data_IF_060605052134
#
_entry.id   IF_060605052134
#
_cell.length_a   1.000
_cell.length_b   1.000
_cell.length_c   1.000
_cell.angle_alpha   90.00
_cell.angle_beta   90.00
_cell.angle_gamma   90.00
#
_symmetry.space_group_name_H-M   'P 1'
#
loop_
_entity.id
_entity.type
_entity.pdbx_description
1 polymer ?
#
# COMPACT_ATOMS: atom_id res chain seq x y z
N UNK A 1 -30.49 1.49 17.76
CA UNK A 1 -29.03 0.94 17.60
C UNK A 1 -28.73 1.72 16.34
N UNK A 2 -27.75 2.84 16.82
CA UNK A 2 -27.02 3.55 15.78
C UNK A 2 -25.78 2.25 15.25
N UNK A 3 -26.11 2.12 13.84
CA UNK A 3 -24.63 1.49 12.88
C UNK A 3 -24.38 2.92 12.32
N UNK A 4 -23.37 3.22 13.43
CA UNK A 4 -22.88 4.65 12.81
C UNK A 4 -21.12 4.58 13.30
N UNK A 5 -20.07 4.44 11.87
CA UNK A 5 -18.94 5.04 12.38
C UNK A 5 -18.16 4.10 12.93
N UNK A 6 -17.80 2.54 12.51
CA UNK A 6 -16.75 2.11 12.77
C UNK A 6 -15.52 2.53 12.07
N UNK A 7 -14.97 3.71 12.69
CA UNK A 7 -13.46 4.05 12.26
C UNK A 7 -12.88 3.35 11.35
N UNK A 8 -12.56 3.08 10.41
CA UNK A 8 -11.95 1.82 9.62
C UNK A 8 -10.20 1.07 10.29
N UNK A 9 -10.55 0.10 10.01
CA UNK A 9 -9.06 -1.02 10.37
C UNK A 9 -7.81 0.28 10.57
N UNK A 10 -6.68 0.17 11.18
CA UNK A 10 -5.92 0.97 10.61
C UNK A 10 -4.92 0.78 9.98
N UNK A 11 -4.90 -0.47 9.02
CA UNK A 11 -4.22 -0.57 7.98
C UNK A 11 -4.91 -1.18 6.79
N UNK A 12 -6.58 -0.39 6.57
CA UNK A 12 -7.59 -0.77 5.94
C UNK A 12 -7.09 -0.47 4.43
N UNK A 13 -6.96 -1.44 3.80
CA UNK A 13 -6.84 -0.59 1.80
C UNK A 13 -5.40 -0.26 1.78
N UNK A 14 -4.07 -1.05 2.74
CA UNK A 14 -2.87 -0.88 2.59
C UNK A 14 -2.45 -2.21 1.82
N UNK A 15 -1.49 -2.24 1.16
CA UNK A 15 -0.54 -3.34 0.72
C UNK A 15 0.58 -3.40 1.81
N UNK A 16 0.71 -4.48 2.20
CA UNK A 16 1.83 -4.15 2.93
C UNK A 16 2.70 -5.77 2.53
N UNK A 17 3.66 -5.83 1.95
CA UNK A 17 4.82 -6.94 1.97
C UNK A 17 5.56 -6.78 2.94
N UNK A 18 5.25 -8.36 3.65
CA UNK A 18 5.87 -9.13 4.47
C UNK A 18 7.33 -10.08 3.96
N UNK A 19 8.42 -9.43 4.51
CA UNK A 19 9.85 -9.91 3.82
C UNK A 19 10.33 -11.01 5.43
N UNK A 20 9.95 -12.13 5.29
CA UNK A 20 10.81 -13.23 6.72
C UNK A 20 10.49 -14.63 6.22
N UNK A 21 11.66 -14.80 6.62
CA UNK A 21 12.14 -16.51 5.95
C UNK A 21 11.92 -17.39 7.20
N UNK A 22 11.70 -17.15 8.39
CA UNK A 22 11.01 -18.48 9.47
C UNK A 22 9.23 -18.30 9.07
N UNK A 23 8.89 -19.38 8.29
CA UNK A 23 8.03 -19.66 8.00
C UNK A 23 6.81 -19.72 9.12
N UNK A 24 6.76 -20.08 10.20
CA UNK A 24 5.63 -19.38 11.37
C UNK A 24 5.82 -18.03 11.88
N UNK A 25 6.82 -17.64 12.08
CA UNK A 25 6.91 -15.89 11.59
C UNK A 25 6.08 -15.24 10.75
N UNK A 26 6.52 -15.50 9.55
CA UNK A 26 5.89 -14.97 8.33
C UNK A 26 4.08 -15.31 8.85
N UNK A 27 3.67 -16.73 8.98
CA UNK A 27 2.21 -16.76 8.86
C UNK A 27 1.77 -15.86 10.04
N UNK A 28 2.43 -15.83 11.15
CA UNK A 28 1.87 -15.04 12.73
C UNK A 28 1.65 -13.59 11.53
N UNK A 29 2.79 -13.22 11.80
CA UNK A 29 2.59 -11.37 11.00
C UNK A 29 1.49 -11.61 9.45
N UNK A 30 1.77 -12.29 8.73
CA UNK A 30 0.59 -12.58 7.82
C UNK A 30 -1.10 -11.98 8.53
N UNK A 31 -1.38 -13.35 9.60
CA UNK A 31 -2.53 -12.82 10.29
C UNK A 31 -3.01 -11.63 10.63
N UNK A 32 -1.49 -10.84 11.76
CA UNK A 32 -1.53 -10.03 12.52
C UNK A 32 -2.16 -9.05 11.64
N UNK A 33 -0.94 -8.60 10.44
CA UNK A 33 -1.48 -7.33 9.07
C UNK A 33 -3.00 -7.80 8.68
N UNK A 34 -3.65 -8.51 8.45
CA UNK A 34 -4.61 -8.99 8.04
C UNK A 34 -6.06 -9.00 8.76
N UNK A 35 -5.69 -9.01 10.47
CA UNK A 35 -6.38 -8.80 11.35
C UNK A 35 -6.85 -7.05 11.38
N UNK A 36 -5.72 -6.15 10.76
CA UNK A 36 -5.25 -4.49 11.09
C UNK A 36 -6.40 -4.17 9.53
N UNK A 37 -6.65 -4.90 8.58
CA UNK A 37 -7.14 -4.92 7.10
C UNK A 37 -6.54 -4.51 6.35
N UNK A 38 -5.06 -4.93 6.14
CA UNK A 38 -4.14 -5.32 5.26
C UNK A 38 -4.37 -6.25 4.16
N UNK A 39 -3.34 -5.82 3.01
CA UNK A 39 -3.76 -6.93 2.01
C UNK A 39 -2.17 -7.32 2.33
N UNK A 40 -1.89 -8.60 2.34
CA UNK A 40 -0.69 -8.97 2.81
C UNK A 40 0.05 -10.11 1.74
N UNK A 41 1.59 -9.63 1.01
CA UNK A 41 2.18 -9.95 0.17
C UNK A 41 3.46 -10.60 0.83
N UNK A 42 3.08 -11.73 1.27
CA UNK A 42 4.21 -12.90 1.88
C UNK A 42 5.14 -13.10 1.40
N UNK A 43 6.34 -13.11 1.29
CA UNK A 43 7.97 -13.06 0.93
C UNK A 43 8.35 -14.06 1.73
N UNK A 44 9.17 -14.80 1.43
CA UNK A 44 9.93 -15.85 2.05
C UNK A 44 11.39 -15.64 2.43
N UNK A 45 11.60 -14.55 1.36
CA UNK A 45 13.28 -13.76 1.25
C UNK A 45 12.98 -12.58 0.26
N UNK A 46 14.30 -11.84 0.45
CA UNK A 46 14.22 -10.54 -0.73
C UNK A 46 14.47 -10.90 -1.63
N UNK A 47 15.10 -12.07 -2.29
CA UNK A 47 14.80 -12.39 -3.98
C UNK A 47 13.11 -12.85 -4.37
N UNK A 48 12.41 -13.69 -3.23
CA UNK A 48 10.72 -13.32 -3.78
C UNK A 48 10.35 -12.02 -3.79
N UNK A 49 10.80 -11.04 -3.01
CA UNK A 49 10.33 -10.18 -2.73
C UNK A 49 10.37 -9.36 -4.22
N UNK A 50 11.83 -9.38 -4.67
CA UNK A 50 12.89 -8.41 -5.76
C UNK A 50 11.21 -9.14 -7.39
N UNK A 51 11.22 -10.02 -6.89
CA UNK A 51 10.17 -10.76 -8.17
C UNK A 51 8.73 -10.13 -8.39
N UNK A 52 8.14 -10.30 -6.84
CA UNK A 52 7.18 -9.54 -6.49
C UNK A 52 7.22 -7.78 -7.12
N UNK A 53 8.07 -7.25 -6.48
CA UNK A 53 7.92 -5.65 -6.66
C UNK A 53 8.14 -5.25 -8.42
N UNK A 54 8.36 -5.90 -9.30
CA UNK A 54 8.76 -5.89 -10.58
C UNK A 54 6.99 -5.81 -11.01
N UNK A 55 5.93 -6.53 -10.70
CA UNK A 55 4.46 -6.49 -10.77
C UNK A 55 3.77 -5.24 -9.89
N UNK A 56 4.10 -5.65 -8.62
CA UNK A 56 3.47 -5.10 -7.56
C UNK A 56 3.86 -3.59 -6.69
N UNK A 57 3.45 -2.64 -6.22
CA UNK A 57 4.28 -2.00 -5.77
C UNK A 57 3.57 -1.54 -4.19
N UNK A 58 3.55 -2.13 -3.50
CA UNK A 58 3.07 -1.90 -1.72
C UNK A 58 3.18 -1.07 -1.13
N UNK A 59 2.62 -0.87 0.01
CA UNK A 59 2.26 1.09 0.55
C UNK A 59 3.42 0.90 1.21
N UNK A 60 3.16 -0.56 2.03
CA UNK A 60 4.41 -0.85 3.10
C UNK A 60 5.54 -1.86 2.42
N UNK A 61 6.63 -1.80 2.75
CA UNK A 61 7.80 -3.36 2.69
C UNK A 61 8.63 -3.49 4.12
N UNK A 62 7.83 -4.48 4.95
CA UNK A 62 8.15 -4.87 6.31
C UNK A 62 9.23 -6.20 6.34
N UNK A 63 10.68 -5.72 6.11
CA UNK A 63 11.81 -6.52 6.17
C UNK A 63 12.24 -7.08 7.49
N UNK A 64 12.51 -8.49 7.92
CA UNK A 64 14.11 -8.54 8.81
C UNK A 64 14.83 -8.39 8.49
N UNK A 65 15.73 -7.60 9.13
CA UNK A 65 17.03 -7.32 9.02
C UNK A 65 17.75 -8.52 8.73
N UNK A 66 17.81 -9.56 9.54
CA UNK A 66 18.63 -10.93 9.56
C UNK A 66 18.74 -11.76 9.01
N UNK A 67 17.48 -11.25 7.85
CA UNK A 67 17.86 -12.25 6.52
C UNK A 67 19.12 -12.39 6.05
N UNK A 68 19.15 -13.73 5.30
CA UNK A 68 20.30 -14.20 4.95
C UNK A 68 20.90 -13.36 4.40
N UNK A 69 22.14 -13.58 4.20
CA UNK A 69 23.16 -12.87 2.62
C UNK A 69 22.86 -11.10 2.33
N UNK A 70 22.59 -10.44 4.09
CA UNK A 70 22.36 -9.55 3.95
C UNK A 70 20.82 -8.62 3.08
N UNK A 71 20.12 -10.04 2.90
CA UNK A 71 18.52 -9.59 1.85
C UNK A 71 17.84 -8.10 2.77
N UNK A 72 17.94 -8.38 3.78
CA UNK A 72 16.77 -7.24 4.36
C UNK A 72 17.43 -5.59 4.35
N UNK A 73 18.66 -5.51 4.25
CA UNK A 73 19.30 -4.78 4.12
C UNK A 73 19.79 -4.18 3.00
N UNK A 74 20.29 -4.89 1.59
CA UNK A 74 20.04 -4.66 0.86
C UNK A 74 18.92 -4.59 -0.51
N UNK A 75 17.87 -5.30 0.09
CA UNK A 75 16.66 -4.82 -0.44
C UNK A 75 15.82 -2.89 0.07
N UNK A 76 16.45 -2.96 1.02
CA UNK A 76 16.05 -1.75 1.77
C UNK A 76 16.66 -0.65 0.67
N UNK A 77 17.85 -0.79 0.92
CA UNK A 77 18.65 0.00 -0.43
C UNK A 77 18.78 0.20 -2.00
N UNK A 78 18.26 -0.88 -2.15
CA UNK A 78 17.55 -1.81 -4.05
C UNK A 78 16.39 -0.33 -4.00
N UNK A 79 15.47 -0.68 -2.88
CA UNK A 79 14.07 0.24 -2.78
C UNK A 79 14.05 1.46 -3.02
N UNK A 80 15.37 2.41 -2.55
CA UNK A 80 16.23 3.58 -2.34
C UNK A 80 16.37 3.85 -3.75
N UNK A 81 16.98 2.85 -4.36
CA UNK A 81 17.68 3.62 -5.17
C UNK A 81 16.67 3.77 -6.44
N UNK A 82 15.44 3.20 -7.08
CA UNK A 82 14.42 3.36 -7.66
C UNK A 82 13.61 4.52 -7.29
N UNK A 83 13.51 4.94 -8.55
CA UNK A 83 12.65 6.40 -8.18
C UNK A 83 11.17 5.78 -8.02
N UNK A 84 10.83 4.71 -8.93
CA UNK A 84 9.01 4.39 -9.19
C UNK A 84 8.70 3.56 -7.46
N UNK A 85 10.09 4.17 -6.52
CA UNK A 85 9.43 3.09 -5.29
C UNK A 85 9.48 4.03 -4.00
N UNK A 86 9.97 5.06 -4.18
CA UNK A 86 10.10 6.18 -3.54
C UNK A 86 8.88 6.64 -2.47
N UNK A 87 7.73 5.87 -3.07
CA UNK A 87 6.45 6.00 -1.83
C UNK A 87 6.42 4.75 -1.36
N UNK A 88 7.50 4.03 -1.33
CA UNK A 88 7.30 2.80 -0.46
C UNK A 88 7.95 2.47 1.09
N UNK A 89 7.11 3.05 1.91
CA UNK A 89 7.87 2.82 3.17
C UNK A 89 7.96 1.52 3.63
N UNK A 90 9.80 1.47 3.70
CA UNK A 90 10.66 0.42 4.37
C UNK A 90 10.85 0.45 5.90
N UNK A 91 10.31 -0.93 6.48
CA UNK A 91 10.49 -0.93 7.67
C UNK A 91 11.17 -2.12 8.32
N UNK A 92 11.80 -1.98 9.13
CA UNK A 92 12.72 -2.60 9.39
C UNK A 92 12.43 -3.45 10.52
N UNK A 93 12.11 -5.12 10.59
CA UNK A 93 12.56 -5.71 12.00
C UNK A 93 13.59 -6.01 12.40
N UNK A 94 13.53 -5.88 13.61
CA UNK A 94 15.16 -6.09 14.25
C UNK A 94 15.83 -6.75 15.75
N UNK A 95 16.64 -7.37 15.29
CA UNK A 95 16.76 -7.69 17.18
C UNK A 95 16.94 -6.70 18.38
N UNK A 96 16.88 -6.62 19.68
CA UNK A 96 17.24 -5.59 20.89
C UNK A 96 18.55 -5.54 20.49
N UNK A 97 19.49 -6.21 20.23
CA UNK A 97 20.82 -6.50 20.09
C UNK A 97 21.60 -5.33 19.36
N UNK A 98 20.97 -5.37 18.07
CA UNK A 98 21.07 -4.36 17.13
C UNK A 98 20.44 -3.01 17.26
N UNK A 99 21.98 -2.08 17.25
CA UNK A 99 21.79 -0.77 17.44
C UNK A 99 21.22 0.32 16.42
N UNK A 100 20.32 1.00 16.40
CA UNK A 100 19.67 1.95 15.15
C UNK A 100 20.75 2.96 14.67
N UNK A 101 21.77 3.05 15.30
CA UNK A 101 22.85 3.87 14.80
C UNK A 101 23.80 3.09 13.82
N UNK A 102 23.52 1.51 13.58
CA UNK A 102 23.93 0.65 13.04
C UNK A 102 23.25 0.29 11.33
N UNK A 103 21.85 0.93 11.81
CA UNK A 103 20.96 0.49 10.50
C UNK A 103 21.40 1.93 9.64
N UNK A 104 20.95 1.48 8.02
CA UNK A 104 20.93 2.30 7.34
C UNK A 104 19.80 3.16 7.28
N UNK A 105 20.28 4.47 7.07
CA UNK A 105 18.92 5.51 6.97
C UNK A 105 18.34 5.07 5.86
N UNK A 106 17.77 4.11 5.13
CA UNK A 106 16.97 3.38 4.32
C UNK A 106 15.86 3.15 5.14
N UNK A 107 15.76 3.20 6.15
CA UNK A 107 14.66 2.50 6.91
C UNK A 107 13.53 3.66 7.35
N UNK A 108 12.41 3.64 6.58
CA UNK A 108 11.42 4.90 7.20
C UNK A 108 11.36 4.73 8.83
N UNK A 109 11.29 3.23 9.34
CA UNK A 109 10.85 2.93 10.41
C UNK A 109 11.43 1.59 11.01
N UNK A 110 11.93 1.31 12.42
CA UNK A 110 13.25 0.62 12.81
C UNK A 110 11.68 -0.10 14.14
N UNK A 111 11.38 -1.38 13.81
CA UNK A 111 10.00 -2.39 14.80
C UNK A 111 11.35 -3.08 15.61
N UNK A 112 11.29 -2.89 16.64
CA UNK A 112 12.70 -3.92 17.66
C UNK A 112 11.62 -5.13 18.02
N UNK A 113 11.90 -6.39 17.59
CA UNK A 113 11.72 -7.80 17.89
C UNK A 113 11.73 -8.34 19.77
N UNK A 114 11.33 -8.98 20.52
CA UNK A 114 9.99 -9.28 19.65
C UNK A 114 8.75 -7.92 19.87
N UNK A 115 8.39 -7.45 18.89
CA UNK A 115 7.63 -6.45 18.79
C UNK A 115 5.71 -7.16 18.95
N UNK A 116 4.96 -6.22 19.96
CA UNK A 116 3.60 -6.45 19.69
C UNK A 116 2.77 -6.49 18.44
N UNK A 117 1.70 -6.91 18.35
CA UNK A 117 0.56 -6.52 17.35
C UNK A 117 0.59 -5.52 17.08
N UNK A 118 0.28 -4.63 18.47
CA UNK A 118 -0.54 -3.27 18.64
C UNK A 118 0.77 -2.16 17.42
N UNK A 119 1.83 -2.50 18.29
CA UNK A 119 3.42 -1.80 17.90
C UNK A 119 3.70 -1.53 16.64
N UNK A 120 3.32 -3.24 15.82
CA UNK A 120 3.71 -2.84 14.26
C UNK A 120 2.53 -1.69 13.40
N UNK A 121 1.38 -2.64 14.21
CA UNK A 121 0.08 -1.20 13.69
C UNK A 121 0.19 -0.12 13.61
N UNK A 122 0.74 0.22 15.08
CA UNK A 122 0.92 1.71 15.43
C UNK A 122 1.65 1.98 14.28
N UNK A 123 2.55 1.34 14.06
CA UNK A 123 4.22 2.21 13.56
C UNK A 123 3.68 2.22 12.32
N UNK A 124 3.14 1.31 11.18
CA UNK A 124 2.88 1.23 10.16
C UNK A 124 1.86 2.77 9.87
N UNK A 125 0.95 3.07 10.66
CA UNK A 125 0.03 3.73 10.80
C UNK A 125 0.32 4.92 11.20
N UNK A 126 1.28 5.25 11.85
CA UNK A 126 1.94 6.94 11.84
C UNK A 126 2.72 7.19 10.80
N UNK A 127 3.37 6.77 9.87
CA UNK A 127 4.45 6.67 8.81
C UNK A 127 3.38 7.55 7.64
N UNK A 128 3.77 8.78 7.13
CA UNK A 128 2.95 9.49 6.53
C UNK A 128 3.47 10.04 5.60
N UNK A 129 3.62 10.22 4.26
CA UNK A 129 4.31 10.80 3.53
C UNK A 129 4.37 12.18 3.02
N UNK A 130 5.24 12.34 2.68
CA UNK A 130 5.47 14.12 1.94
C UNK A 130 4.48 14.43 1.03
N UNK A 131 3.67 15.22 1.37
CA UNK A 131 2.96 16.02 0.39
C UNK A 131 3.32 16.12 -1.14
N UNK A 132 5.00 16.05 -1.62
CA UNK A 132 5.49 16.28 -2.48
C UNK A 132 5.91 15.31 -3.01
N UNK A 133 5.86 13.80 -2.63
CA UNK A 133 6.58 12.74 -3.07
C UNK A 133 5.95 12.17 -3.92
N UNK A 134 6.83 11.96 -5.26
CA UNK A 134 6.63 11.26 -6.33
C UNK A 134 5.36 10.46 -6.96
N UNK A 135 4.97 10.92 -7.82
CA UNK A 135 3.46 9.90 -7.75
C UNK A 135 3.80 7.88 -7.84
N UNK A 136 2.83 7.84 -7.16
CA UNK A 136 3.15 6.25 -6.95
C UNK A 136 2.56 5.75 -8.57
N UNK A 137 3.35 4.33 -8.50
CA UNK A 137 3.20 3.56 -9.95
C UNK A 137 1.61 3.17 -9.59
N UNK A 138 0.59 3.52 -11.24
CA UNK A 138 -0.59 3.00 -10.89
C UNK A 138 -0.62 1.78 -9.87
N UNK A 139 -1.87 1.71 -8.90
CA UNK A 139 -2.08 0.84 -8.45
C UNK A 139 -3.13 -0.28 -9.19
N UNK A 140 -4.19 0.38 -9.98
CA UNK A 140 -4.77 0.08 -10.78
C UNK A 140 -4.57 -0.96 -11.45
N UNK A 141 -5.97 -2.32 -11.82
CA UNK A 141 -5.45 -2.67 -13.21
C UNK A 141 -6.68 -3.14 -14.22
N UNK A 142 -6.16 -2.95 -15.27
CA UNK A 142 -7.48 -3.28 -16.32
C UNK A 142 -8.55 -4.08 -15.73
N UNK A 143 -9.89 -4.05 -16.01
CA UNK A 143 -10.80 -4.48 -15.43
C UNK A 143 -11.09 -4.31 -13.55
N UNK A 144 -10.16 -3.52 -13.01
CA UNK A 144 -10.06 -3.21 -11.65
C UNK A 144 -11.98 -2.09 -12.08
N UNK A 145 -12.85 -2.42 -10.45
CA UNK A 145 -13.85 -1.79 -10.30
C UNK A 145 -13.76 0.10 -9.66
N UNK A 146 -14.04 0.98 -9.82
CA UNK A 146 -13.72 2.06 -9.50
C UNK A 146 -14.57 2.57 -8.80
N UNK A 147 -14.42 3.04 -7.08
CA UNK A 147 -15.55 3.59 -6.28
C UNK A 147 -14.51 4.76 -5.78
N UNK A 148 -15.59 6.05 -4.63
CA UNK A 148 -15.18 6.98 -4.25
C UNK A 148 -15.17 6.75 -3.02
N UNK A 149 -15.56 5.55 -1.92
CA UNK A 149 -15.51 5.01 -0.91
C UNK A 149 -16.15 3.85 -0.55
N UNK A 150 -15.84 3.58 0.60
CA UNK A 150 -15.45 1.98 1.45
C UNK A 150 -17.38 1.97 1.66
N UNK A 151 -17.04 0.57 1.14
CA UNK A 151 -19.39 0.31 0.90
C UNK A 151 -20.15 0.64 -0.35
N UNK A 152 -19.41 1.82 -0.81
CA UNK A 152 -20.17 2.85 -1.77
C UNK A 152 -20.47 1.49 -3.33
N UNK A 153 -21.19 2.28 -3.79
CA UNK A 153 -21.09 1.68 -5.20
C UNK A 153 -20.00 1.95 -6.58
N UNK A 154 -19.68 0.87 -6.98
CA UNK A 154 -18.70 0.73 -8.44
C UNK A 154 -19.33 2.28 -9.12
N UNK A 155 -18.62 2.63 -9.63
CA UNK A 155 -18.86 3.74 -10.44
C UNK A 155 -18.33 3.26 -12.20
N UNK A 156 -17.22 2.25 -11.86
CA UNK A 156 -16.99 1.88 -13.46
C UNK A 156 -16.32 1.06 -13.41
N UNK A 157 -15.55 0.66 -14.74
CA UNK A 157 -14.63 -0.33 -14.64
C UNK A 157 -13.07 0.38 -15.43
N UNK A 158 -12.23 -0.09 -14.70
CA UNK A 158 -10.48 0.29 -15.78
C UNK A 158 -10.42 -0.94 -16.77
N UNK A 159 -10.04 0.27 -17.78
CA UNK A 159 -10.11 -0.19 -19.36
C UNK A 159 -8.59 -0.19 -20.07
N UNK A 160 -7.99 0.93 -19.19
CA UNK A 160 -6.54 0.89 -19.49
C UNK A 160 -5.47 1.62 -18.49
N UNK A 161 -4.10 1.00 -18.65
CA UNK A 161 -3.30 1.60 -17.51
C UNK A 161 -2.46 1.69 -17.73
N UNK A 162 -1.70 3.16 -17.15
CA UNK A 162 -0.35 4.00 -17.96
C UNK A 162 0.59 4.03 -16.60
N UNK A 163 1.73 4.09 -16.88
CA UNK A 163 2.37 4.72 -15.32
C UNK A 163 1.99 6.23 -14.96
N UNK A 164 1.53 7.16 -15.69
CA UNK A 164 0.72 8.27 -15.27
C UNK A 164 -1.02 7.98 -14.19
N UNK A 165 -1.43 7.04 -14.42
CA UNK A 165 -2.80 7.00 -14.21
C UNK A 165 -3.84 5.90 -14.79
N UNK A 166 -4.69 5.99 -15.15
CA UNK A 166 -5.42 4.85 -15.69
C UNK A 166 -7.07 5.55 -16.18
N UNK A 167 -7.20 4.86 -17.30
CA UNK A 167 -8.76 4.93 -18.16
C UNK A 167 -10.13 4.10 -17.48
N UNK A 168 -10.62 5.23 -16.71
CA UNK A 168 -12.20 3.87 -16.46
C UNK A 168 -12.98 4.24 -17.64
N UNK A 169 -14.21 3.26 -18.05
CA UNK A 169 -15.49 3.29 -18.45
C UNK A 169 -16.38 3.74 -16.88
N UNK A 170 -16.62 5.11 -16.73
CA UNK A 170 -17.49 5.83 -15.52
C UNK A 170 -18.51 5.61 -16.22
N UNK A 171 -19.96 5.49 -15.16
CA UNK A 171 -21.19 5.34 -15.85
C UNK A 171 -21.52 6.86 -16.07
N UNK A 172 -22.34 7.27 -17.09
CA UNK A 172 -22.57 8.85 -17.36
C UNK A 172 -21.65 9.42 -17.70
N UNK A 173 -19.97 9.50 -17.47
CA UNK A 173 -18.96 10.34 -17.93
C UNK A 173 -18.47 9.79 -19.22
N UNK A 174 -18.78 8.48 -19.39
CA UNK A 174 -17.74 7.43 -20.16
C UNK A 174 -16.54 7.48 -19.75
N UNK A 175 -15.64 7.19 -20.67
CA UNK A 175 -14.03 7.32 -20.63
C UNK A 175 -13.91 8.00 -20.12
N UNK A 176 -12.92 7.84 -18.44
CA UNK A 176 -12.42 8.82 -18.31
C UNK A 176 -11.28 9.04 -17.53
N UNK A 177 -9.99 9.69 -17.48
CA UNK A 177 -8.46 9.38 -17.17
C UNK A 177 -8.82 9.93 -15.92
N UNK A 178 -8.12 9.00 -14.83
CA UNK A 178 -7.80 9.26 -13.41
C UNK A 178 -6.43 9.39 -13.38
N UNK A 179 -5.87 9.96 -12.86
CA UNK A 179 -4.44 10.72 -12.30
C UNK A 179 -3.51 8.97 -11.19
N UNK A 180 -2.68 8.67 -11.56
CA UNK A 180 -2.22 7.91 -10.73
C UNK A 180 -2.06 8.40 -8.86
N UNK A 181 -1.78 9.60 -8.57
CA UNK A 181 -1.84 9.82 -7.57
C UNK A 181 -3.11 10.05 -6.79
N UNK A 182 -4.01 9.80 -7.54
CA UNK A 182 -5.62 9.60 -7.08
C UNK A 182 -6.05 8.50 -6.32
N UNK A 183 -5.48 7.87 -6.88
CA UNK A 183 -5.67 6.14 -6.22
C UNK A 183 -5.15 5.98 -4.91
N UNK A 184 -6.18 6.20 -3.73
CA UNK A 184 -6.10 6.05 -2.69
C UNK A 184 -5.56 4.53 -2.23
N UNK A 185 -6.24 3.37 -3.09
CA UNK A 185 -6.12 2.03 -2.46
C UNK A 185 -6.12 1.06 -3.82
N UNK A 186 -5.66 0.54 -3.92
CA UNK A 186 -6.71 -1.05 -4.62
C UNK A 186 -6.75 -2.35 -3.77
N UNK A 187 -7.56 -3.00 -3.68
CA UNK A 187 -8.07 -4.17 -3.02
C UNK A 187 -9.09 -5.03 -3.65
N UNK A 188 -8.75 -6.34 -3.62
CA UNK A 188 -9.40 -7.69 -4.43
C UNK A 188 -10.38 -7.27 -5.74
N UNK A 189 -9.60 -6.43 -6.34
CA UNK A 189 -9.82 -5.80 -8.20
C UNK A 189 -10.86 -4.61 -7.89
N UNK A 190 -11.05 -3.67 -6.63
CA UNK A 190 -11.18 -2.74 -6.66
C UNK A 190 -10.69 -1.60 -6.60
N UNK A 191 -10.75 -0.30 -6.70
CA UNK A 191 -9.57 1.22 -6.83
C UNK A 191 -10.83 1.92 -6.07
N UNK A 192 -10.24 2.56 -4.90
CA UNK A 192 -10.49 3.33 -4.36
C UNK A 192 -9.80 4.80 -4.88
N UNK A 193 -10.70 5.56 -5.02
CA UNK A 193 -10.26 7.24 -5.17
C UNK A 193 -10.16 8.33 -3.99
N UNK A 194 -8.85 8.81 -4.01
CA UNK A 194 -8.68 9.69 -2.87
C UNK A 194 -8.93 11.47 -3.62
N UNK A 195 -10.41 11.92 -3.47
CA UNK A 195 -10.84 13.30 -3.85
C UNK A 195 -10.63 14.27 -3.79
N UNK A 196 -9.23 14.24 -2.71
CA UNK A 196 -8.80 15.24 -2.59
C UNK A 196 -7.33 16.10 -3.78
N UNK A 197 -7.15 14.89 -4.55
CA UNK A 197 -6.09 14.99 -5.74
C UNK A 197 -6.75 14.94 -6.86
N UNK A 198 -7.75 14.64 -7.01
CA UNK A 198 -8.68 14.70 -8.36
C UNK A 198 -8.65 16.52 -8.78
N UNK A 199 -8.54 17.03 -9.94
CA UNK A 199 -9.31 18.25 -10.59
C UNK A 199 -10.47 18.63 -9.92
N UNK A 200 -10.81 19.76 -9.99
CA UNK A 200 -12.40 19.69 -9.50
C UNK A 200 -13.38 19.57 -10.79
N UNK A 201 -12.55 19.98 -12.26
CA UNK A 201 -13.88 19.24 -13.14
C UNK A 201 -14.14 17.82 -12.97
N UNK A 202 -13.37 16.91 -12.61
CA UNK A 202 -13.33 14.87 -12.69
C UNK A 202 -13.86 14.92 -11.27
N UNK A 203 -13.74 15.64 -10.19
CA UNK A 203 -14.00 15.60 -8.76
C UNK A 203 -15.56 15.64 -8.32
N UNK A 204 -16.21 16.61 -10.01
CA UNK A 204 -18.12 17.10 -9.66
C UNK A 204 -18.48 15.98 -10.63
N UNK A 205 -17.86 15.55 -10.96
CA UNK A 205 -18.50 14.41 -12.41
C UNK A 205 -18.35 13.07 -11.38
N UNK A 206 -17.85 12.85 -11.30
CA UNK A 206 -17.82 11.52 -10.05
C UNK A 206 -18.76 11.54 -8.93
N UNK A 207 -18.70 12.83 -8.54
CA UNK A 207 -19.52 12.84 -7.17
C UNK A 207 -20.90 12.88 -7.95
N UNK A 208 -21.40 13.64 -9.35
CA UNK A 208 -22.77 13.62 -9.33
C UNK A 208 -22.85 12.38 -10.44
N UNK A 209 -22.13 11.04 -10.31
CA UNK A 209 -22.52 9.74 -10.71
C UNK A 209 -22.74 9.21 -9.42
N UNK A 210 -22.30 9.41 -8.33
CA UNK A 210 -22.88 8.49 -7.27
C UNK A 210 -23.73 8.94 -6.59
N UNK A 211 -24.33 10.33 -6.74
CA UNK A 211 -25.34 10.75 -6.25
C UNK A 211 -26.54 10.47 -6.79
N UNK A 212 -26.42 10.31 -8.06
CA UNK A 212 -27.49 9.72 -8.90
C UNK A 212 -28.31 8.57 -9.32
N UNK A 213 -27.37 7.43 -8.21
CA UNK A 213 -27.84 6.18 -7.70
C UNK A 213 -28.77 5.89 -6.62
#
# INVERSE_FOLDING_TARGET
>A
MTNGDREPAPLAWKTVMLVENDEPLRALGVQILQLAGAEVIACDGAEQARVVLADAVPDYVITDVELPDDGGRALARELRAQPDLQGVFVVALAPPSLSRASLDETFDAVIEKPSGYEHVVTTLGSLVLPDDAAPRRVRARVADRVFLRDGGDSLGLVQLVRDEGFVAHVERLGPTFVPADAVAARHEGKVLLDLSRLDDELRAGLLATDQAR
#
